data_IF_254224156031
#
_entry.id   IF_254224156031
#
_cell.length_a   1.000
_cell.length_b   1.000
_cell.length_c   1.000
_cell.angle_alpha   90.00
_cell.angle_beta   90.00
_cell.angle_gamma   90.00
#
_symmetry.space_group_name_H-M   'P 1'
#
loop_
_entity.id
_entity.type
_entity.pdbx_description
1 polymer ?
#
# COMPACT_ATOMS: atom_id res chain seq x y z
N UNK A 1 -2.35 -32.76 -34.86
CA UNK A 1 -3.46 -31.79 -34.34
C UNK A 1 -4.63 -32.07 -34.93
N UNK A 2 -5.70 -32.85 -34.76
CA UNK A 2 -7.10 -32.93 -35.84
C UNK A 2 -7.73 -31.65 -35.90
N UNK A 3 -8.11 -31.80 -37.05
CA UNK A 3 -9.15 -30.91 -37.62
C UNK A 3 -10.38 -30.32 -36.83
N UNK A 4 -10.76 -31.81 -36.58
CA UNK A 4 -11.67 -31.66 -35.12
C UNK A 4 -11.57 -31.15 -33.78
N UNK A 5 -10.55 -31.36 -33.37
CA UNK A 5 -9.75 -30.37 -32.05
C UNK A 5 -9.36 -29.10 -32.13
N UNK A 6 -9.12 -28.38 -33.34
CA UNK A 6 -8.97 -26.88 -33.54
C UNK A 6 -10.18 -26.40 -33.69
N UNK A 7 -11.37 -27.05 -34.24
CA UNK A 7 -12.39 -26.30 -34.75
C UNK A 7 -13.22 -26.40 -33.45
N UNK A 8 -13.46 -27.49 -32.11
CA UNK A 8 -13.43 -27.37 -30.95
C UNK A 8 -12.97 -26.41 -29.56
N UNK A 9 -11.81 -26.17 -29.95
CA UNK A 9 -10.89 -24.72 -29.44
C UNK A 9 -11.43 -23.47 -30.10
N UNK A 10 -11.14 -23.22 -31.47
CA UNK A 10 -11.67 -22.17 -31.79
C UNK A 10 -13.66 -21.51 -31.17
N UNK A 11 -14.25 -22.58 -31.42
CA UNK A 11 -15.23 -22.74 -30.62
C UNK A 11 -15.59 -22.48 -29.42
N UNK A 12 -14.72 -22.98 -28.29
CA UNK A 12 -14.38 -22.93 -27.02
C UNK A 12 -14.28 -20.93 -26.85
N UNK A 13 -13.18 -20.57 -27.39
CA UNK A 13 -12.62 -19.39 -27.37
C UNK A 13 -13.74 -18.34 -27.74
N UNK A 14 -14.49 -18.42 -28.47
CA UNK A 14 -15.57 -17.87 -29.02
C UNK A 14 -16.01 -17.47 -28.45
N UNK A 15 -16.74 -18.67 -27.40
CA UNK A 15 -17.55 -18.71 -26.04
C UNK A 15 -17.64 -17.96 -24.68
N UNK A 16 -15.96 -17.99 -24.97
CA UNK A 16 -14.92 -17.62 -23.68
C UNK A 16 -15.15 -16.21 -23.73
N UNK A 17 -14.38 -15.51 -24.96
CA UNK A 17 -14.75 -14.16 -25.83
C UNK A 17 -16.09 -13.57 -25.30
N UNK A 18 -17.26 -14.23 -25.49
CA UNK A 18 -18.02 -13.72 -25.57
C UNK A 18 -19.02 -13.71 -24.20
N UNK A 19 -18.51 -15.07 -23.89
CA UNK A 19 -18.73 -14.39 -22.22
C UNK A 19 -18.31 -13.65 -21.29
N UNK A 20 -17.27 -13.25 -21.97
CA UNK A 20 -16.01 -12.10 -21.55
C UNK A 20 -16.65 -10.93 -21.63
N UNK A 21 -17.41 -10.19 -22.79
CA UNK A 21 -17.84 -9.10 -23.49
C UNK A 21 -18.84 -8.85 -22.60
N UNK A 22 -19.69 -9.65 -22.27
CA UNK A 22 -21.26 -10.13 -21.72
C UNK A 22 -21.30 -9.14 -20.19
N UNK A 23 -19.49 -10.03 -19.34
CA UNK A 23 -19.82 -9.65 -18.08
C UNK A 23 -19.39 -8.25 -18.08
N UNK A 24 -17.99 -7.62 -18.99
CA UNK A 24 -17.76 -6.35 -19.34
C UNK A 24 -18.57 -5.58 -19.37
N UNK A 25 -19.71 -5.63 -20.03
CA UNK A 25 -20.82 -4.75 -21.02
C UNK A 25 -21.84 -4.67 -19.69
N UNK A 26 -22.09 -5.75 -18.46
CA UNK A 26 -22.89 -5.84 -17.01
C UNK A 26 -22.13 -4.70 -16.28
N UNK A 27 -20.74 -4.98 -15.81
CA UNK A 27 -20.06 -3.91 -15.06
C UNK A 27 -19.80 -2.60 -15.64
N UNK A 28 -19.61 -2.62 -16.93
CA UNK A 28 -19.53 -1.44 -17.13
C UNK A 28 -20.93 -0.46 -17.38
N UNK A 29 -21.86 -1.13 -17.58
CA UNK A 29 -22.95 -0.82 -17.44
C UNK A 29 -23.61 0.22 -15.64
N UNK A 30 -22.89 -0.68 -14.87
CA UNK A 30 -23.23 -0.52 -13.24
C UNK A 30 -21.96 0.40 -12.96
N UNK A 31 -21.17 0.60 -13.72
CA UNK A 31 -20.00 1.77 -13.06
C UNK A 31 -20.18 3.08 -13.66
N UNK A 32 -21.02 2.90 -15.00
CA UNK A 32 -21.26 4.33 -15.84
C UNK A 32 -22.36 4.61 -14.51
N UNK A 33 -23.70 4.12 -14.27
CA UNK A 33 -24.70 4.35 -13.25
C UNK A 33 -24.26 4.37 -11.94
N UNK A 34 -23.33 3.88 -11.40
CA UNK A 34 -22.86 4.27 -10.42
C UNK A 34 -21.51 5.97 -10.52
N UNK A 35 -21.11 5.94 -11.36
CA UNK A 35 -19.97 6.98 -11.76
C UNK A 35 -21.03 8.66 -11.63
N UNK A 36 -22.15 8.25 -12.75
CA UNK A 36 -23.86 9.43 -13.23
C UNK A 36 -24.39 9.14 -11.51
N UNK A 37 -24.59 8.55 -10.75
CA UNK A 37 -25.14 8.60 -9.69
C UNK A 37 -24.67 9.60 -8.87
N UNK A 38 -22.86 9.96 -8.71
CA UNK A 38 -21.87 10.46 -8.04
C UNK A 38 -22.84 11.64 -7.51
N UNK A 39 -23.72 12.06 -6.99
CA UNK A 39 -24.21 13.53 -6.39
C UNK A 39 -22.85 14.20 -5.96
N UNK A 40 -22.56 15.52 -6.35
CA UNK A 40 -21.31 16.08 -5.78
C UNK A 40 -21.81 16.34 -4.24
N UNK A 41 -21.07 16.00 -3.55
CA UNK A 41 -20.86 15.75 -1.76
C UNK A 41 -20.30 17.20 -1.51
N UNK A 42 -20.77 18.44 -1.15
CA UNK A 42 -20.22 19.00 -0.53
C UNK A 42 -18.81 18.87 -0.15
N UNK A 43 -17.52 19.35 0.07
CA UNK A 43 -16.69 19.33 0.14
C UNK A 43 -16.88 19.66 1.80
N UNK A 44 -16.28 18.34 2.55
CA UNK A 44 -16.59 18.30 3.69
C UNK A 44 -15.01 18.46 4.41
N UNK A 45 -16.16 20.10 5.25
CA UNK A 45 -14.31 20.74 5.79
C UNK A 45 -14.30 20.21 7.03
N UNK A 46 -13.35 20.84 7.87
CA UNK A 46 -13.16 20.71 9.15
C UNK A 46 -13.65 21.44 10.16
N UNK A 47 -14.45 22.53 9.48
CA UNK A 47 -14.82 23.52 10.33
C UNK A 47 -16.45 23.17 11.06
N UNK A 48 -17.11 22.36 9.98
CA UNK A 48 -18.15 21.96 9.71
C UNK A 48 -18.63 20.40 10.40
N UNK A 49 -17.33 19.57 10.28
CA UNK A 49 -17.27 17.98 10.67
C UNK A 49 -16.11 17.85 11.04
N UNK A 50 -15.64 18.00 12.64
CA UNK A 50 -14.32 18.49 13.24
C UNK A 50 -13.82 16.64 13.12
N UNK A 51 -14.26 15.50 13.13
CA UNK A 51 -14.68 14.35 13.37
C UNK A 51 -14.13 13.69 12.17
N UNK A 52 -13.88 14.22 11.13
CA UNK A 52 -13.73 14.04 9.26
C UNK A 52 -12.56 13.40 9.01
N UNK A 53 -11.51 14.09 9.67
CA UNK A 53 -10.03 13.61 9.91
C UNK A 53 -9.96 11.80 10.13
N UNK A 54 -10.57 11.44 11.10
CA UNK A 54 -10.57 10.49 12.25
C UNK A 54 -11.42 9.55 11.53
N UNK A 55 -12.84 9.94 11.25
CA UNK A 55 -13.85 9.33 10.49
C UNK A 55 -13.36 8.42 9.01
N UNK A 56 -13.19 9.35 8.05
CA UNK A 56 -13.30 9.45 6.72
C UNK A 56 -11.52 9.13 6.36
N UNK A 57 -10.66 9.80 7.04
CA UNK A 57 -8.81 10.10 6.45
C UNK A 57 -8.47 9.30 7.83
N UNK A 58 -8.60 8.56 8.49
CA UNK A 58 -8.07 7.84 9.55
C UNK A 58 -6.86 7.30 9.07
N UNK A 59 -7.22 6.74 7.68
CA UNK A 59 -6.11 5.74 7.72
C UNK A 59 -5.04 6.80 6.87
N UNK A 60 -5.44 7.71 6.72
CA UNK A 60 -4.37 8.74 5.50
C UNK A 60 -3.07 9.36 6.63
N UNK A 61 -4.53 9.95 7.98
CA UNK A 61 -3.09 9.95 9.43
C UNK A 61 -2.62 9.30 9.57
N UNK A 62 -2.83 8.02 10.05
CA UNK A 62 -2.24 7.05 10.60
C UNK A 62 -1.23 6.72 9.76
N UNK A 63 -1.11 6.60 7.99
CA UNK A 63 0.00 6.32 7.49
C UNK A 63 1.13 7.58 7.27
N UNK A 64 0.65 8.80 7.93
CA UNK A 64 1.41 9.93 7.99
C UNK A 64 1.72 10.06 9.34
N UNK A 65 1.68 9.80 10.32
CA UNK A 65 1.98 9.45 11.95
C UNK A 65 3.18 8.48 11.65
N UNK A 66 2.95 7.23 10.75
CA UNK A 66 3.58 5.86 10.67
C UNK A 66 5.11 7.00 9.58
N UNK A 67 4.81 7.42 8.79
CA UNK A 67 5.63 8.31 8.21
C UNK A 67 6.85 9.14 8.76
N UNK A 68 6.13 9.43 9.80
CA UNK A 68 6.64 10.84 10.75
C UNK A 68 7.56 9.81 11.39
N UNK A 69 6.76 8.89 12.41
CA UNK A 69 7.99 8.12 12.97
C UNK A 69 9.07 7.01 12.25
N UNK A 70 9.17 6.95 10.96
CA UNK A 70 10.29 6.09 10.44
C UNK A 70 11.28 7.40 10.12
N UNK A 71 10.83 8.50 10.03
CA UNK A 71 11.81 9.57 9.71
C UNK A 71 12.64 9.67 10.96
N UNK A 72 11.73 9.94 12.51
CA UNK A 72 12.30 10.36 13.45
C UNK A 72 13.33 9.37 13.27
N UNK A 73 13.05 7.87 13.78
CA UNK A 73 14.22 7.03 14.02
C UNK A 73 15.15 6.61 12.90
N UNK A 74 14.89 7.12 11.23
CA UNK A 74 16.02 6.96 10.35
C UNK A 74 16.85 8.43 11.01
N UNK A 75 16.74 9.15 11.28
CA UNK A 75 17.65 10.48 11.57
C UNK A 75 18.51 9.86 13.25
N UNK A 76 17.73 9.38 13.96
CA UNK A 76 18.13 8.83 15.51
C UNK A 76 18.86 7.60 14.89
N UNK A 77 19.30 7.01 14.31
CA UNK A 77 19.86 6.26 13.89
C UNK A 77 20.86 6.97 12.93
N UNK A 78 20.54 7.52 12.02
CA UNK A 78 22.03 8.37 11.83
C UNK A 78 22.83 9.00 12.21
N UNK A 79 21.92 9.70 13.15
CA UNK A 79 22.66 10.30 14.30
C UNK A 79 23.56 9.72 15.55
N UNK A 80 23.15 8.62 15.77
CA UNK A 80 23.84 7.20 16.55
C UNK A 80 25.14 7.24 16.57
N UNK A 81 26.32 8.07 17.02
CA UNK A 81 27.26 7.62 17.05
C UNK A 81 27.49 5.97 17.41
N UNK A 82 28.35 5.54 16.49
CA UNK A 82 28.66 4.09 16.69
C UNK A 82 29.77 4.39 17.55
N UNK A 83 29.19 3.81 19.32
CA UNK A 83 30.09 3.26 20.26
C UNK A 83 30.07 1.83 19.68
N UNK A 84 31.20 1.75 18.74
CA UNK A 84 31.56 0.96 17.94
C UNK A 84 31.68 -0.60 18.46
N UNK A 85 31.60 -1.64 17.56
CA UNK A 85 32.29 -2.79 18.05
C UNK A 85 32.92 -3.20 17.94
N UNK A 86 33.87 -2.85 19.12
CA UNK A 86 35.50 -3.10 19.40
C UNK A 86 36.52 -1.81 19.50
N UNK A 87 36.31 -1.01 20.09
CA UNK A 87 37.05 -0.18 20.52
C UNK A 87 37.60 0.01 21.75
N UNK A 88 38.82 -1.39 22.50
CA UNK A 88 39.39 -1.13 23.46
C UNK A 88 38.46 -1.73 24.47
N UNK A 89 38.60 -2.56 25.00
CA UNK A 89 39.10 -3.11 26.48
C UNK A 89 40.85 -2.44 27.04
N UNK A 90 40.24 -2.12 28.52
CA UNK A 90 41.27 -1.18 28.62
C UNK A 90 42.26 -1.98 29.22
N UNK A 91 43.62 -2.14 28.65
CA UNK A 91 44.65 -3.24 29.16
C UNK A 91 44.73 -3.18 30.16
N UNK A 92 44.55 -3.90 31.53
CA UNK A 92 44.89 -3.96 32.62
C UNK A 92 46.02 -4.24 32.95
N UNK A 93 46.71 -2.85 33.68
CA UNK A 93 47.75 -2.82 33.64
C UNK A 93 47.98 -4.08 35.00
N UNK A 94 48.18 -4.84 34.85
CA UNK A 94 48.73 -5.61 36.05
C UNK A 94 50.09 -5.30 36.45
N UNK A 95 49.99 -5.08 37.61
CA UNK A 95 51.07 -3.96 38.53
C UNK A 95 52.19 -4.60 38.82
N UNK A 96 53.21 -4.36 39.13
CA UNK A 96 54.47 -3.99 39.75
C UNK A 96 54.44 -5.68 40.51
N UNK A 97 55.73 -6.37 40.48
CA UNK A 97 55.47 -7.34 41.12
C UNK A 97 57.03 -8.34 40.95
N UNK A 98 58.34 -8.18 41.03
CA UNK A 98 59.42 -8.71 40.85
C UNK A 98 60.90 -7.77 40.98
#
# INVERSE_FOLDING_TARGET
MNSEETRRFEAFTAIMVVLWVVVMVMFLSNLIGFLTSIEYVTPITFEKHPFFIWTYRGLDTLTQVFLLLATALGVTALLREDEGPGVEEEPVLEGEGG
#
